data_IF_110256049972
#
_entry.id   IF_110256049972
#
_cell.length_a   1.000
_cell.length_b   1.000
_cell.length_c   1.000
_cell.angle_alpha   90.00
_cell.angle_beta   90.00
_cell.angle_gamma   90.00
#
_symmetry.space_group_name_H-M   'P 1'
#
loop_
_entity.id
_entity.type
_entity.pdbx_description
1 polymer ?
#
# COMPACT_ATOMS: atom_id res chain seq x y z
N UNK A 1 10.06 -19.47 -22.74
CA UNK A 1 9.39 -18.06 -23.10
C UNK A 1 9.24 -17.62 -21.69
N UNK A 2 9.42 -16.21 -21.37
CA UNK A 2 9.06 -15.21 -20.36
C UNK A 2 8.65 -13.83 -21.27
N UNK A 3 9.48 -13.82 -22.29
CA UNK A 3 9.06 -12.25 -22.93
C UNK A 3 7.77 -12.44 -23.63
N UNK A 4 6.86 -11.58 -22.87
CA UNK A 4 5.40 -11.33 -24.03
C UNK A 4 4.70 -11.83 -23.26
N UNK A 5 4.83 -12.70 -21.48
CA UNK A 5 3.90 -13.43 -21.09
C UNK A 5 3.06 -12.74 -20.12
N UNK A 6 2.68 -11.33 -20.44
CA UNK A 6 2.19 -10.47 -19.17
C UNK A 6 1.13 -9.94 -19.99
N UNK A 7 -0.24 -10.05 -19.67
CA UNK A 7 -1.58 -9.70 -20.36
C UNK A 7 -1.90 -8.20 -19.59
N UNK A 8 -1.07 -8.07 -17.87
CA UNK A 8 -1.44 -6.96 -16.97
C UNK A 8 -0.30 -7.22 -15.95
N UNK A 9 -0.38 -5.87 -15.41
CA UNK A 9 0.88 -6.06 -14.27
C UNK A 9 -0.27 -5.40 -13.27
N UNK A 10 0.06 -7.15 -12.00
CA UNK A 10 -0.63 -6.50 -10.65
C UNK A 10 0.76 -5.89 -9.70
N UNK A 11 0.32 -5.00 -8.63
CA UNK A 11 1.68 -4.30 -8.69
C UNK A 11 0.58 -3.86 -6.77
N UNK A 12 1.65 -4.50 -6.00
CA UNK A 12 1.34 -4.15 -4.52
C UNK A 12 1.84 -2.93 -4.00
N UNK A 13 1.61 -1.86 -3.95
CA UNK A 13 2.09 -0.65 -3.45
C UNK A 13 1.80 -0.28 -2.28
N UNK A 14 2.82 0.19 -1.05
CA UNK A 14 2.02 0.49 0.33
C UNK A 14 3.35 1.85 0.67
N UNK A 15 4.38 2.06 0.26
CA UNK A 15 5.18 3.14 0.99
C UNK A 15 6.22 3.55 -0.39
N UNK A 16 7.20 4.26 0.10
CA UNK A 16 8.31 4.57 -1.21
C UNK A 16 9.30 4.96 0.08
N UNK A 17 11.04 4.61 -0.19
CA UNK A 17 12.08 4.95 0.63
C UNK A 17 12.92 5.77 -0.39
N UNK A 18 13.78 6.72 0.26
CA UNK A 18 14.88 6.88 -0.63
C UNK A 18 15.66 5.92 -0.62
N UNK A 19 16.53 5.68 -1.30
CA UNK A 19 17.93 5.15 -1.68
C UNK A 19 19.14 5.79 -1.66
N UNK A 20 20.20 5.75 -0.68
CA UNK A 20 21.56 6.26 -1.34
C UNK A 20 22.67 5.28 -1.68
N UNK A 21 23.70 5.74 -2.05
CA UNK A 21 24.59 4.66 -2.38
C UNK A 21 25.68 4.80 -1.13
N UNK A 22 25.97 3.29 -0.13
CA UNK A 22 26.63 3.56 1.15
C UNK A 22 27.34 3.37 1.03
N UNK A 23 28.59 3.74 -0.20
CA UNK A 23 30.14 3.35 -0.52
C UNK A 23 30.51 2.96 0.24
N UNK A 24 29.96 1.61 0.49
CA UNK A 24 30.54 0.19 1.45
C UNK A 24 31.90 -0.20 0.22
N UNK A 25 32.90 -0.46 0.88
CA UNK A 25 33.46 -1.54 0.24
C UNK A 25 33.00 -2.46 0.42
N UNK A 26 33.40 -3.60 -1.17
CA UNK A 26 33.25 -4.97 -1.13
C UNK A 26 33.49 -5.83 0.17
N UNK A 27 31.98 -6.29 0.52
CA UNK A 27 32.33 -7.08 1.59
C UNK A 27 32.98 -8.40 0.97
N UNK A 28 33.75 -9.05 2.19
CA UNK A 28 34.57 -10.35 2.30
C UNK A 28 33.61 -11.55 2.27
N UNK A 29 32.87 -11.52 2.69
CA UNK A 29 31.49 -12.00 3.20
C UNK A 29 29.75 -11.77 2.35
N UNK A 30 29.50 -12.22 1.44
CA UNK A 30 28.26 -11.82 0.71
C UNK A 30 27.34 -12.26 1.65
N UNK A 31 26.46 -10.93 1.33
CA UNK A 31 25.14 -11.22 2.42
C UNK A 31 23.78 -10.55 1.77
N UNK A 32 22.82 -11.18 1.69
CA UNK A 32 21.39 -10.66 0.90
C UNK A 32 21.09 -9.37 0.44
N UNK A 33 21.35 -8.57 2.05
CA UNK A 33 20.95 -7.33 1.89
C UNK A 33 22.70 -5.91 1.10
N UNK A 34 23.70 -6.48 1.33
CA UNK A 34 25.07 -5.87 0.77
C UNK A 34 24.90 -5.94 -0.31
N UNK A 35 24.20 -7.26 -1.07
CA UNK A 35 24.01 -7.31 -2.49
C UNK A 35 23.20 -6.13 -3.44
N UNK A 36 22.46 -5.57 -2.66
CA UNK A 36 21.64 -4.58 -2.87
C UNK A 36 22.30 -3.07 -3.60
N UNK A 37 23.86 -3.24 -3.17
CA UNK A 37 24.45 -1.77 -2.97
C UNK A 37 23.72 -0.65 -2.93
N UNK A 38 23.00 -0.62 -1.92
CA UNK A 38 21.97 0.56 -1.73
C UNK A 38 21.09 0.51 -0.19
N UNK A 39 22.05 1.89 0.59
CA UNK A 39 21.20 1.77 1.72
C UNK A 39 19.84 2.69 1.43
N UNK A 40 18.82 2.30 2.92
CA UNK A 40 17.42 2.96 3.19
C UNK A 40 17.38 4.22 3.55
N UNK A 41 17.40 5.47 3.26
CA UNK A 41 16.89 6.55 4.11
C UNK A 41 15.27 6.91 4.23
N UNK A 42 15.35 6.79 5.51
CA UNK A 42 13.67 7.17 6.45
C UNK A 42 13.81 8.76 6.09
N UNK A 43 12.63 9.61 5.50
CA UNK A 43 12.01 10.71 6.28
C UNK A 43 11.22 10.70 7.21
N UNK A 44 10.96 11.66 7.59
CA UNK A 44 9.88 11.63 9.12
C UNK A 44 8.40 11.90 7.98
N UNK A 45 7.92 10.31 7.68
CA UNK A 45 6.39 10.60 7.00
C UNK A 45 5.92 9.86 8.24
N UNK A 46 4.64 9.89 8.30
CA UNK A 46 3.55 9.23 9.37
C UNK A 46 3.98 7.16 9.24
N UNK A 47 4.53 7.21 10.15
CA UNK A 47 4.81 5.33 10.14
C UNK A 47 3.55 5.23 10.50
N UNK A 48 2.66 3.95 9.93
CA UNK A 48 1.63 3.21 10.40
C UNK A 48 2.26 1.95 11.41
N UNK A 49 1.42 1.12 11.78
CA UNK A 49 2.06 0.29 13.16
C UNK A 49 2.80 -0.78 12.55
N UNK A 50 2.94 -1.10 11.29
CA UNK A 50 4.02 -1.87 10.53
C UNK A 50 5.28 -0.95 10.68
N UNK A 51 6.38 -1.48 11.33
CA UNK A 51 7.74 -1.07 11.21
C UNK A 51 8.57 -0.24 9.43
N UNK A 52 7.68 -0.99 8.91
CA UNK A 52 8.06 -1.10 7.15
C UNK A 52 7.48 0.42 6.70
N UNK A 53 6.06 0.38 7.00
CA UNK A 53 5.20 0.96 6.18
C UNK A 53 4.59 2.40 6.43
N UNK A 54 5.50 3.26 5.68
CA UNK A 54 5.18 5.25 6.01
C UNK A 54 4.41 5.58 4.78
N UNK A 55 3.91 6.20 5.23
CA UNK A 55 2.53 6.94 4.33
C UNK A 55 3.14 8.18 3.48
N UNK A 56 3.23 7.09 2.42
CA UNK A 56 4.62 7.99 1.33
C UNK A 56 3.63 7.66 0.17
N UNK A 57 2.22 9.15 -0.46
CA UNK A 57 1.53 8.68 -1.37
C UNK A 57 2.00 9.05 -2.77
N UNK A 58 3.30 9.71 -2.82
CA UNK A 58 3.71 10.33 -4.19
C UNK A 58 4.34 9.64 -4.64
N UNK A 59 4.84 8.61 -3.89
CA UNK A 59 5.87 7.46 -4.31
C UNK A 59 4.86 6.34 -5.06
N UNK A 60 3.79 6.51 -4.43
CA UNK A 60 2.53 5.36 -6.07
C UNK A 60 2.58 6.08 -7.44
N UNK A 61 2.80 7.49 -7.57
CA UNK A 61 2.76 8.17 -8.15
C UNK A 61 3.53 8.09 -9.50
N UNK A 62 4.70 8.04 -8.94
CA UNK A 62 6.37 7.98 -9.30
C UNK A 62 6.42 6.16 -9.90
N UNK A 63 5.82 5.47 -9.04
CA UNK A 63 5.72 3.62 -9.14
C UNK A 63 4.80 3.67 -10.53
N UNK A 64 3.78 4.11 -10.77
CA UNK A 64 2.79 3.89 -11.83
C UNK A 64 3.59 4.40 -13.05
N UNK A 65 3.84 6.31 -12.60
CA UNK A 65 4.71 6.43 -14.11
C UNK A 65 5.99 5.66 -14.52
N UNK A 66 6.72 5.06 -13.45
CA UNK A 66 7.89 4.32 -14.03
C UNK A 66 7.23 3.22 -14.73
N UNK A 67 6.50 2.43 -14.40
CA UNK A 67 5.68 1.44 -15.23
C UNK A 67 5.15 1.89 -16.61
N UNK A 68 4.64 2.77 -16.57
CA UNK A 68 4.06 3.62 -18.35
C UNK A 68 5.44 3.78 -19.16
N UNK A 69 6.52 4.00 -18.31
CA UNK A 69 7.40 4.78 -18.66
C UNK A 69 8.50 3.44 -19.53
N UNK A 70 8.27 2.53 -18.70
CA UNK A 70 9.76 1.97 -19.04
C UNK A 70 9.72 0.45 -19.42
N UNK A 71 8.06 0.13 -19.23
CA UNK A 71 7.47 -0.99 -19.94
C UNK A 71 5.93 -0.97 -20.79
N UNK A 72 6.34 -0.14 -21.68
CA UNK A 72 5.51 -0.07 -22.75
C UNK A 72 4.25 0.80 -22.04
N UNK A 73 3.55 1.01 -20.59
CA UNK A 73 2.64 1.50 -20.42
C UNK A 73 0.88 0.38 -20.37
N UNK A 74 1.62 -1.07 -19.95
CA UNK A 74 0.87 -2.07 -19.91
C UNK A 74 -0.33 -1.27 -19.16
N UNK A 75 -1.70 -2.65 -19.31
CA UNK A 75 -2.90 -2.54 -18.08
C UNK A 75 -2.22 -3.05 -16.69
N UNK A 76 -2.17 -1.71 -15.72
CA UNK A 76 -1.69 -1.90 -14.58
C UNK A 76 -3.26 -2.26 -13.91
N UNK A 77 -2.93 -3.01 -12.35
CA UNK A 77 -4.06 -3.01 -11.48
C UNK A 77 -3.48 -3.01 -10.10
N UNK A 78 -3.78 -1.88 -9.47
CA UNK A 78 -3.11 -1.83 -8.02
C UNK A 78 -3.76 -2.76 -7.26
N UNK A 79 -3.02 -4.45 -7.28
CA UNK A 79 -3.37 -5.64 -6.74
C UNK A 79 -3.50 -4.99 -4.82
N UNK A 80 -2.42 -4.17 -4.49
CA UNK A 80 -2.81 -4.32 -2.92
C UNK A 80 -2.08 -2.52 -2.72
N UNK A 81 -2.94 -2.06 -1.93
CA UNK A 81 -2.72 -0.51 -1.42
C UNK A 81 -3.23 -0.97 0.34
N UNK A 82 -2.61 -0.36 1.20
CA UNK A 82 -3.57 0.48 2.71
C UNK A 82 -2.23 0.42 3.86
N UNK A 83 -2.76 0.47 5.20
CA UNK A 83 -2.01 0.70 6.27
C UNK A 83 -2.77 0.23 7.26
N UNK A 84 -2.00 -0.37 8.53
CA UNK A 84 -2.28 -1.12 9.91
C UNK A 84 -2.53 -0.12 11.05
N UNK A 85 -3.26 -0.41 11.60
CA UNK A 85 -3.74 0.09 13.06
C UNK A 85 -2.71 -1.30 14.08
N UNK A 86 -2.47 -0.91 15.31
CA UNK A 86 -2.19 -1.64 16.28
C UNK A 86 -3.24 -2.86 16.48
N UNK A 87 -3.49 -4.70 16.80
CA UNK A 87 -3.90 -5.08 16.93
C UNK A 87 -4.31 -4.97 18.07
N UNK A 88 -4.25 -4.43 19.07
CA UNK A 88 -4.87 -4.36 20.35
C UNK A 88 -5.75 -3.35 20.65
N UNK A 89 -5.82 -2.44 19.35
CA UNK A 89 -7.27 -1.40 19.19
C UNK A 89 -8.27 -1.49 19.52
N UNK A 90 -9.34 -0.59 20.55
CA UNK A 90 -10.27 -1.34 20.96
C UNK A 90 -11.12 -0.96 19.90
N UNK A 91 -12.33 -1.89 20.28
CA UNK A 91 -13.54 -1.40 18.89
C UNK A 91 -14.00 -0.39 18.59
N UNK A 92 -14.39 0.86 19.58
CA UNK A 92 -14.66 2.21 19.41
C UNK A 92 -13.61 2.86 18.89
N UNK A 93 -12.43 3.00 19.43
CA UNK A 93 -10.97 3.69 18.59
C UNK A 93 -10.83 2.76 17.33
N UNK A 94 -10.56 1.64 17.13
CA UNK A 94 -10.36 0.92 15.64
C UNK A 94 -11.98 0.94 14.47
N UNK A 95 -12.81 1.26 15.14
CA UNK A 95 -13.94 2.10 14.00
C UNK A 95 -13.88 3.48 13.75
N UNK A 96 -13.22 4.27 13.99
CA UNK A 96 -12.80 5.60 13.90
C UNK A 96 -12.19 5.85 13.24
N UNK A 97 -11.26 5.08 12.07
CA UNK A 97 -9.95 5.06 11.79
C UNK A 97 -9.67 6.19 10.55
N UNK A 98 -9.54 7.51 11.15
CA UNK A 98 -9.46 8.28 10.34
C UNK A 98 -8.15 8.62 9.49
N UNK A 99 -7.11 8.35 10.42
CA UNK A 99 -5.86 7.64 9.63
C UNK A 99 -5.79 7.47 8.56
N UNK A 100 -6.15 5.73 8.24
CA UNK A 100 -6.57 5.35 6.94
C UNK A 100 -7.58 5.75 6.25
N UNK A 101 -8.43 6.49 6.20
CA UNK A 101 -9.27 7.26 5.54
C UNK A 101 -8.21 8.51 4.47
N UNK A 102 -7.29 9.21 5.25
CA UNK A 102 -6.38 10.11 4.68
C UNK A 102 -5.05 9.41 4.26
N UNK A 103 -4.28 8.28 4.65
CA UNK A 103 -4.12 7.38 3.56
C UNK A 103 -4.54 7.47 2.43
N UNK A 104 -5.67 6.35 2.37
CA UNK A 104 -6.68 6.17 0.61
C UNK A 104 -6.94 7.22 0.23
N UNK A 105 -7.68 8.70 0.71
CA UNK A 105 -7.44 9.69 0.06
C UNK A 105 -6.00 10.40 -0.51
N UNK A 106 -4.77 10.15 0.12
CA UNK A 106 -3.44 10.70 -0.34
C UNK A 106 -3.15 9.15 -1.58
N UNK A 107 -3.12 8.47 -1.85
CA UNK A 107 -2.86 7.75 -2.81
C UNK A 107 -4.03 7.97 -3.49
N UNK A 108 -5.05 7.70 -3.56
CA UNK A 108 -6.09 7.31 -4.47
C UNK A 108 -6.29 9.48 -5.28
N UNK A 109 -6.12 10.31 -4.86
CA UNK A 109 -5.38 11.22 -5.35
C UNK A 109 -3.78 11.38 -6.63
N UNK A 110 -2.64 10.89 -5.99
CA UNK A 110 -1.89 9.99 -6.53
C UNK A 110 -2.21 8.98 -7.54
N UNK A 111 -2.57 7.82 -7.88
CA UNK A 111 -3.35 7.02 -8.80
C UNK A 111 -4.25 7.92 -9.31
N UNK A 112 -4.81 8.50 -9.31
CA UNK A 112 -5.90 9.33 -10.26
C UNK A 112 -4.81 10.35 -10.88
N UNK A 113 -3.66 10.89 -10.59
CA UNK A 113 -2.78 11.92 -11.36
C UNK A 113 -2.09 11.20 -11.96
N UNK A 114 -1.79 10.13 -11.98
CA UNK A 114 -0.89 9.56 -12.86
C UNK A 114 -1.39 8.79 -13.82
N UNK A 115 -3.35 8.27 -13.80
CA UNK A 115 -4.29 8.19 -14.51
C UNK A 115 -4.48 9.35 -15.46
N UNK A 116 -4.47 10.46 -15.01
CA UNK A 116 -4.68 11.75 -15.68
C UNK A 116 -3.22 11.93 -16.83
N UNK A 117 -2.63 11.86 -16.39
CA UNK A 117 -0.81 11.36 -16.82
C UNK A 117 -0.43 10.88 -18.04
N UNK A 118 -1.58 10.07 -18.41
CA UNK A 118 -2.10 8.57 -19.24
C UNK A 118 -1.57 7.14 -18.67
N UNK A 119 -0.77 7.40 -17.51
CA UNK A 119 -1.04 5.75 -17.28
C UNK A 119 -2.18 4.57 -17.60
N UNK A 120 -2.13 3.31 -17.67
CA UNK A 120 -3.22 2.87 -18.23
C UNK A 120 -3.46 1.89 -16.98
N UNK A 121 -3.86 2.60 -16.15
CA UNK A 121 -4.55 1.60 -15.00
C UNK A 121 -5.94 1.90 -14.85
N UNK A 122 -6.15 0.20 -14.40
CA UNK A 122 -8.05 -0.60 -14.58
C UNK A 122 -8.37 -0.70 -13.29
N UNK A 123 -7.32 -0.97 -12.34
CA UNK A 123 -8.09 -1.34 -11.15
C UNK A 123 -7.25 -0.92 -9.99
N UNK A 124 -8.05 -0.85 -8.86
CA UNK A 124 -7.62 -0.45 -7.34
C UNK A 124 -8.13 -1.60 -6.32
N UNK A 125 -6.93 -1.89 -5.63
CA UNK A 125 -7.80 -3.10 -4.34
C UNK A 125 -7.13 -3.00 -3.37
N UNK A 126 -8.08 -2.43 -2.26
CA UNK A 126 -7.28 -2.11 -1.05
C UNK A 126 -6.97 -3.45 0.06
N UNK A 127 -6.03 -3.38 0.29
CA UNK A 127 -5.71 -3.88 1.51
C UNK A 127 -6.00 -3.78 2.92
N UNK A 128 -7.37 -4.66 3.34
CA UNK A 128 -8.13 -5.41 2.92
C UNK A 128 -9.45 -5.16 3.19
N UNK A 129 -9.88 -6.15 2.73
CA UNK A 129 -11.27 -6.17 3.46
C UNK A 129 -11.97 -6.49 4.93
N UNK A 130 -11.09 -7.24 5.48
CA UNK A 130 -11.48 -7.05 6.63
C UNK A 130 -10.05 -7.31 7.62
N UNK A 131 -9.69 -7.14 8.98
CA UNK A 131 -8.80 -7.94 9.87
C UNK A 131 -8.66 -8.99 9.81
N UNK A 132 -7.44 -9.32 9.57
CA UNK A 132 -6.91 -10.87 8.88
C UNK A 132 -5.85 -11.01 9.40
N UNK A 133 -5.35 -12.04 9.20
CA UNK A 133 -4.01 -12.76 9.86
C UNK A 133 -2.82 -12.12 9.28
N UNK A 134 -1.68 -11.19 9.84
CA UNK A 134 -0.71 -10.79 9.30
C UNK A 134 0.78 -11.42 9.32
N UNK A 135 0.88 -12.51 8.56
CA UNK A 135 1.94 -13.69 8.57
C UNK A 135 2.74 -13.15 9.57
N UNK A 136 3.81 -12.58 10.03
CA UNK A 136 4.34 -12.76 10.95
C UNK A 136 3.93 -12.04 12.11
N UNK A 137 3.14 -10.90 11.58
CA UNK A 137 2.53 -10.18 12.85
C UNK A 137 1.33 -11.15 13.13
N UNK A 138 0.94 -12.20 12.88
CA UNK A 138 -0.04 -12.42 12.95
C UNK A 138 -1.66 -11.54 13.34
N UNK A 139 -2.46 -11.68 14.53
CA UNK A 139 -3.52 -10.38 14.68
C UNK A 139 -3.28 -9.15 15.20
N UNK A 140 -1.58 -9.49 15.64
CA UNK A 140 -0.98 -7.73 15.89
C UNK A 140 -1.41 -6.60 15.01
N UNK A 141 -1.41 -6.66 14.12
CA UNK A 141 -1.95 -5.69 12.98
C UNK A 141 -3.23 -5.92 11.98
N UNK A 142 -3.80 -4.22 11.86
CA UNK A 142 -5.03 -4.39 11.40
C UNK A 142 -5.56 -3.55 10.15
N UNK A 143 -5.01 -4.76 8.86
CA UNK A 143 -5.27 -3.69 8.14
C UNK A 143 -6.89 -3.19 7.44
N UNK A 144 -7.43 -4.07 7.84
CA UNK A 144 -8.71 -3.69 7.03
C UNK A 144 -9.37 -2.59 7.35
N UNK A 145 -10.22 -2.79 6.25
CA UNK A 145 -11.49 -1.74 6.04
C UNK A 145 -12.82 -2.03 6.99
N UNK A 146 -12.63 -3.35 7.25
CA UNK A 146 -13.47 -3.99 8.58
C UNK A 146 -13.14 -4.66 9.51
N UNK A 147 -13.45 -3.58 10.72
CA UNK A 147 -12.85 -4.73 11.50
C UNK A 147 -13.41 -6.02 11.97
N UNK A 148 -12.40 -7.46 12.43
CA UNK A 148 -12.97 -8.18 13.15
C UNK A 148 -12.71 -8.25 14.36
N UNK A 149 -13.78 -8.41 15.58
CA UNK A 149 -13.67 -9.40 16.60
C UNK A 149 -13.25 -10.30 16.67
N UNK A 150 -12.06 -10.47 16.73
CA UNK A 150 -11.29 -11.78 16.53
C UNK A 150 -12.39 -13.14 17.39
N UNK A 151 -12.55 -12.42 18.93
CA UNK A 151 -13.03 -13.72 19.61
C UNK A 151 -14.03 -14.04 19.40
N UNK A 152 -14.82 -13.48 18.92
CA UNK A 152 -16.61 -13.52 18.21
C UNK A 152 -16.55 -13.70 16.87
N UNK A 153 -15.57 -13.56 16.40
CA UNK A 153 -15.87 -13.05 14.74
C UNK A 153 -16.77 -11.80 14.24
N UNK A 154 -17.06 -11.30 15.31
CA UNK A 154 -18.22 -10.36 14.79
C UNK A 154 -17.56 -9.19 13.68
N UNK A 155 -18.01 -8.66 12.54
CA UNK A 155 -17.59 -7.74 11.81
C UNK A 155 -18.25 -6.55 11.89
N UNK A 156 -17.14 -5.61 12.02
CA UNK A 156 -18.10 -4.14 12.04
C UNK A 156 -17.15 -3.05 10.97
N UNK A 157 -17.96 -2.75 9.94
CA UNK A 157 -17.23 -2.17 8.92
C UNK A 157 -16.82 -0.71 9.83
N UNK A 158 -15.73 0.06 9.52
CA UNK A 158 -14.91 0.83 10.32
C UNK A 158 -15.48 2.57 8.93
N UNK A 159 -14.99 3.49 9.69
CA UNK A 159 -15.46 4.55 8.58
C UNK A 159 -14.81 4.42 7.63
N UNK A 160 -13.68 4.23 7.55
CA UNK A 160 -12.92 3.84 5.79
C UNK A 160 -14.07 3.15 5.36
N UNK A 161 -14.36 1.90 5.57
CA UNK A 161 -15.46 1.55 4.77
C UNK A 161 -16.56 2.06 4.24
N UNK A 162 -17.12 3.13 4.87
CA UNK A 162 -18.29 3.73 4.94
C UNK A 162 -17.55 5.18 3.83
N UNK A 163 -16.44 5.50 3.99
CA UNK A 163 -15.52 6.21 3.44
C UNK A 163 -15.74 6.14 1.58
N UNK A 164 -14.80 4.29 1.34
CA UNK A 164 -15.06 3.84 0.49
C UNK A 164 -16.92 3.53 -0.23
N UNK A 165 -17.99 3.50 0.32
CA UNK A 165 -18.99 3.08 0.05
C UNK A 165 -19.23 4.80 -1.00
N UNK A 166 -19.52 5.74 0.19
CA UNK A 166 -19.28 7.01 -0.39
C UNK A 166 -19.01 7.29 -1.50
N UNK A 167 -17.40 7.30 -1.75
CA UNK A 167 -16.80 7.44 -2.86
C UNK A 167 -17.17 6.86 -3.78
N UNK A 168 -17.58 5.81 -4.31
CA UNK A 168 -18.08 5.23 -4.92
C UNK A 168 -19.24 5.20 -5.25
N UNK A 169 -20.56 5.59 -4.69
CA UNK A 169 -21.32 6.29 -5.18
C UNK A 169 -21.92 7.76 -5.39
N UNK A 170 -20.75 8.32 -5.45
CA UNK A 170 -20.64 9.42 -6.09
C UNK A 170 -20.35 9.89 -7.67
N UNK A 171 -20.38 8.57 -8.33
CA UNK A 171 -20.68 8.71 -9.80
C UNK A 171 -21.34 6.94 -10.09
N UNK A 172 -22.50 7.66 -10.30
CA UNK A 172 -22.94 6.69 -12.00
C UNK A 172 -22.60 7.83 -13.12
N UNK A 173 -21.97 7.40 -13.66
CA UNK A 173 -22.02 8.42 -15.18
C UNK A 173 -22.60 7.12 -15.80
#
# INVERSE_FOLDING_TARGET
MVKGSMDFVGINQYTAYYIYDPHQEKPKVLGYQQDWNAGFALIEYLQANSYWLYNVPWGLYKAITYIKEHYGNPNVILSENGMDDPGNVTLPKGLHDTTRINFYKGYLTQLKKAIDDGANVTGYFAWSLVDNFEWRSGYTSRFGIVYVDFKTLKRYPKMSAYWFKKLLQKEKH
#
